data_IF_987730885584
#
_entry.id   IF_987730885584
#
_cell.length_a   1.000
_cell.length_b   1.000
_cell.length_c   1.000
_cell.angle_alpha   90.00
_cell.angle_beta   90.00
_cell.angle_gamma   90.00
#
_symmetry.space_group_name_H-M   'P 1'
#
loop_
_entity.id
_entity.type
_entity.pdbx_description
1 polymer ?
#
# COMPACT_ATOMS: atom_id res chain seq x y z
N UNK A 1 -18.36 -21.09 -3.68
CA UNK A 1 -18.43 -20.28 -4.97
C UNK A 1 -18.50 -18.76 -3.53
N UNK A 2 -17.35 -18.67 -3.82
CA UNK A 2 -17.19 -17.22 -2.69
C UNK A 2 -17.99 -16.29 -3.19
N UNK A 3 -18.81 -15.63 -2.37
CA UNK A 3 -19.97 -14.68 -3.12
C UNK A 3 -18.85 -13.56 -3.65
N UNK A 4 -19.05 -12.26 -4.99
CA UNK A 4 -18.59 -11.41 -4.82
C UNK A 4 -18.52 -10.41 -3.97
N UNK A 5 -19.49 -10.13 -3.21
CA UNK A 5 -19.80 -8.93 -1.80
C UNK A 5 -18.29 -9.76 -1.24
N UNK A 6 -18.00 -11.07 -0.98
CA UNK A 6 -16.98 -11.23 0.19
C UNK A 6 -15.41 -11.11 -0.03
N UNK A 7 -15.22 -11.53 -1.96
CA UNK A 7 -14.13 -10.73 -2.07
C UNK A 7 -13.62 -8.97 -2.60
N UNK A 8 -14.73 -8.10 -2.20
CA UNK A 8 -14.62 -6.90 -2.12
C UNK A 8 -14.44 -6.39 -0.61
N UNK A 9 -14.78 -6.99 0.57
CA UNK A 9 -14.71 -6.95 1.57
C UNK A 9 -13.07 -7.76 2.16
N UNK A 10 -13.09 -8.51 1.34
CA UNK A 10 -11.48 -9.26 1.30
C UNK A 10 -10.35 -8.27 1.12
N UNK A 11 -11.14 -7.46 0.23
CA UNK A 11 -9.86 -6.41 -0.73
C UNK A 11 -9.72 -5.42 0.17
N UNK A 12 -10.81 -4.71 0.82
CA UNK A 12 -11.14 -3.64 2.06
C UNK A 12 -9.83 -3.87 3.02
N UNK A 13 -10.28 -5.42 3.51
CA UNK A 13 -9.69 -5.27 4.87
C UNK A 13 -8.07 -5.49 4.71
N UNK A 14 -7.33 -6.01 3.29
CA UNK A 14 -6.23 -5.89 2.88
C UNK A 14 -5.41 -4.28 2.78
N UNK A 15 -6.56 -3.32 2.34
CA UNK A 15 -6.34 -2.37 2.04
C UNK A 15 -5.99 -1.62 3.66
N UNK A 16 -6.89 -1.57 4.42
CA UNK A 16 -6.74 -1.23 5.74
C UNK A 16 -5.39 -1.81 6.64
N UNK A 17 -5.13 -3.19 6.44
CA UNK A 17 -3.76 -3.45 6.74
C UNK A 17 -2.90 -3.16 6.39
N UNK A 18 -2.62 -3.27 5.01
CA UNK A 18 -1.52 -2.45 4.24
C UNK A 18 -1.25 -0.65 4.91
N UNK A 19 -2.62 -0.29 5.04
CA UNK A 19 -2.34 1.41 5.13
C UNK A 19 -1.93 1.32 6.74
N UNK A 20 -2.40 0.14 7.80
CA UNK A 20 -1.76 0.46 9.32
C UNK A 20 -0.12 0.41 8.90
N UNK A 21 0.72 -0.93 8.45
CA UNK A 21 1.30 -1.33 8.10
C UNK A 21 2.61 0.30 7.79
N UNK A 22 1.81 0.77 6.75
CA UNK A 22 2.30 2.18 5.89
C UNK A 22 2.48 3.12 7.41
N UNK A 23 1.54 3.35 7.53
CA UNK A 23 1.80 3.98 8.99
C UNK A 23 2.52 3.71 9.92
N UNK A 24 3.04 2.24 10.48
CA UNK A 24 3.71 2.00 11.36
C UNK A 24 5.51 2.27 11.29
N UNK A 25 5.86 2.31 9.65
CA UNK A 25 6.86 2.78 8.86
C UNK A 25 6.59 4.60 9.22
N UNK A 26 5.97 5.32 8.88
CA UNK A 26 5.63 7.06 8.47
C UNK A 26 6.34 6.97 10.24
N UNK A 27 5.55 6.76 11.71
CA UNK A 27 5.48 6.60 12.80
C UNK A 27 7.25 6.56 13.22
N UNK A 28 7.49 5.38 12.06
CA UNK A 28 9.15 4.90 12.95
C UNK A 28 9.98 5.48 12.34
N UNK A 29 9.96 6.06 11.08
CA UNK A 29 11.01 7.08 10.57
C UNK A 29 10.48 8.71 9.94
N UNK A 30 9.65 8.73 10.81
CA UNK A 30 8.90 9.86 11.05
C UNK A 30 9.07 11.00 9.58
N UNK A 31 8.57 10.35 8.74
CA UNK A 31 8.37 10.62 7.02
C UNK A 31 7.00 10.24 6.39
N UNK A 32 6.26 10.38 5.91
CA UNK A 32 5.10 9.81 5.12
C UNK A 32 6.18 9.10 3.77
N UNK A 33 4.93 8.50 3.71
CA UNK A 33 5.33 7.07 2.64
C UNK A 33 5.27 7.98 1.45
N UNK A 34 4.56 8.94 0.82
CA UNK A 34 4.86 9.74 -0.51
C UNK A 34 6.16 10.02 -0.23
N UNK A 35 6.54 10.92 0.72
CA UNK A 35 8.15 11.49 0.99
C UNK A 35 9.29 10.43 0.59
N UNK A 36 9.15 9.30 1.63
CA UNK A 36 9.82 8.42 1.58
C UNK A 36 9.93 8.06 -0.05
N UNK A 37 9.25 7.36 -0.87
CA UNK A 37 8.92 7.02 -2.46
C UNK A 37 10.23 8.34 -3.31
N UNK A 38 9.46 9.58 -2.73
CA UNK A 38 10.01 10.56 -3.84
C UNK A 38 11.59 10.71 -3.28
N UNK A 39 12.13 10.24 -2.00
CA UNK A 39 13.43 10.14 -1.60
C UNK A 39 14.28 8.90 -2.41
N UNK A 40 13.42 7.93 -2.53
CA UNK A 40 14.00 6.74 -2.83
C UNK A 40 14.12 7.00 -4.61
N UNK A 41 13.09 7.55 -5.55
CA UNK A 41 13.33 7.94 -6.63
C UNK A 41 14.50 8.93 -7.49
N UNK A 42 14.59 9.89 -5.92
CA UNK A 42 15.41 10.53 -6.70
C UNK A 42 16.83 10.40 -6.07
N UNK A 43 17.44 9.01 -5.50
CA UNK A 43 18.50 8.93 -4.71
C UNK A 43 18.79 9.60 -3.61
N UNK A 44 18.08 9.96 -2.78
CA UNK A 44 18.40 10.99 -1.69
C UNK A 44 18.36 9.96 -0.58
N UNK A 45 18.62 8.35 -0.84
CA UNK A 45 18.38 7.32 0.13
C UNK A 45 20.00 6.48 0.20
N UNK A 46 20.66 7.13 -0.73
CA UNK A 46 22.20 6.36 -0.56
C UNK A 46 23.14 5.77 0.23
N UNK A 47 22.05 5.99 1.53
CA UNK A 47 23.29 5.74 2.79
C UNK A 47 22.69 5.08 3.99
N UNK A 48 21.00 5.09 3.27
CA UNK A 48 20.12 4.29 4.42
C UNK A 48 19.13 3.25 3.59
N UNK A 49 19.51 2.28 2.96
CA UNK A 49 19.23 1.10 2.52
C UNK A 49 19.39 0.34 4.00
N UNK A 50 17.99 -0.89 3.59
CA UNK A 50 18.03 -1.74 5.17
C UNK A 50 16.64 -2.22 4.78
N UNK A 51 16.41 -3.53 5.63
CA UNK A 51 15.35 -4.44 4.98
C UNK A 51 14.14 -3.77 4.97
N UNK A 52 14.10 -3.00 6.06
CA UNK A 52 12.58 -2.07 6.27
C UNK A 52 12.27 -1.23 4.66
N UNK A 53 12.89 -0.76 4.20
CA UNK A 53 12.81 0.27 3.22
C UNK A 53 12.38 -0.94 2.23
N UNK A 54 12.65 -1.89 1.77
CA UNK A 54 12.34 -2.60 0.56
C UNK A 54 10.72 -3.18 0.86
N UNK A 55 10.40 -3.28 2.05
CA UNK A 55 9.44 -3.50 2.79
C UNK A 55 8.21 -2.49 2.73
N UNK A 56 8.71 -1.42 3.00
CA UNK A 56 7.78 -0.16 2.99
C UNK A 56 7.71 -0.07 1.84
N UNK A 57 8.35 0.00 0.63
CA UNK A 57 8.23 0.22 -0.77
C UNK A 57 7.20 -1.17 -0.97
N UNK A 58 7.65 -2.23 -0.77
CA UNK A 58 6.43 -3.41 -1.37
C UNK A 58 4.90 -3.21 -0.73
N UNK A 59 4.62 -2.37 0.19
CA UNK A 59 3.32 -1.99 1.01
C UNK A 59 3.22 -0.82 0.30
N UNK A 60 3.96 0.01 -0.10
CA UNK A 60 3.46 1.24 -1.03
C UNK A 60 2.67 0.28 -2.42
N UNK A 61 3.26 -0.45 -3.11
CA UNK A 61 2.60 -0.90 -4.27
C UNK A 61 1.46 -1.89 -4.21
N UNK A 62 2.37 -2.60 -3.07
CA UNK A 62 0.68 -3.15 -2.60
C UNK A 62 -0.78 -2.45 -2.31
N UNK A 63 -0.68 -0.98 -1.81
CA UNK A 63 -1.48 -0.28 -1.18
C UNK A 63 -2.39 0.25 -2.63
N UNK A 64 -1.42 0.63 -3.58
CA UNK A 64 -1.62 1.14 -5.23
C UNK A 64 -2.82 -0.08 -5.72
N UNK A 65 -1.91 -1.31 -6.11
CA UNK A 65 -2.83 -2.24 -6.53
C UNK A 65 -4.06 -2.90 -6.14
N UNK A 66 -4.17 -2.62 -4.48
CA UNK A 66 -5.31 -3.13 -3.96
C UNK A 66 -6.26 -2.31 -4.30
N UNK A 67 -6.05 -0.90 -4.21
CA UNK A 67 -7.50 0.22 -4.57
C UNK A 67 -7.49 0.07 -6.16
N UNK A 68 -7.08 0.03 -7.18
CA UNK A 68 -7.19 -0.28 -8.13
C UNK A 68 -7.71 -1.61 -8.30
N UNK A 69 -7.31 -2.38 -7.45
CA UNK A 69 -8.19 -3.98 -8.31
C UNK A 69 -9.85 -3.69 -6.86
N UNK A 70 -9.86 -2.90 -6.40
CA UNK A 70 -10.97 -2.40 -5.51
C UNK A 70 -12.06 -2.15 -6.39
N UNK A 71 -11.24 -0.58 -7.16
CA UNK A 71 -12.33 0.28 -8.03
C UNK A 71 -12.95 -0.02 -9.18
N UNK A 72 -11.86 -1.81 -9.83
CA UNK A 72 -12.38 -2.30 -10.56
C UNK A 72 -13.43 -3.22 -10.31
N UNK A 73 -13.31 -3.80 -9.16
CA UNK A 73 -14.20 -4.62 -8.44
C UNK A 73 -15.53 -3.83 -8.29
N UNK A 74 -15.58 -2.97 -7.79
CA UNK A 74 -16.88 -1.54 -7.51
C UNK A 74 -17.39 -0.79 -8.83
N UNK A 75 -16.63 -0.91 -9.82
CA UNK A 75 -17.44 -0.75 -11.17
C UNK A 75 -18.38 -1.45 -11.92
N UNK A 76 -17.77 -2.76 -11.70
CA UNK A 76 -18.27 -4.00 -11.75
C UNK A 76 -19.28 -3.91 -10.96
N UNK A 77 -19.28 -4.16 -10.09
CA UNK A 77 -21.28 -3.63 -9.00
C UNK A 77 -21.69 -2.76 -9.67
N UNK A 78 -21.57 -1.77 -9.87
CA UNK A 78 -22.30 -0.70 -10.37
C UNK A 78 -23.00 -0.60 -11.85
N UNK A 79 -22.85 -1.45 -12.86
CA UNK A 79 -22.75 -2.02 -13.79
C UNK A 79 -24.24 -2.93 -14.11
#
# INVERSE_FOLDING_TARGET
>A
MVKKTDRLQEIKNSILETQQKLQGFEEKYKISTEKFLNRFETDQLEHQLNMDFDEWMGEAWMLDKLQNKYKELQEIELC
#
